data_IF_891487366881
#
_entry.id   IF_891487366881
#
_cell.length_a   1.000
_cell.length_b   1.000
_cell.length_c   1.000
_cell.angle_alpha   90.00
_cell.angle_beta   90.00
_cell.angle_gamma   90.00
#
_symmetry.space_group_name_H-M   'P 1'
#
loop_
_entity.id
_entity.type
_entity.pdbx_description
1 polymer ?
#
# COMPACT_ATOMS: atom_id res chain seq x y z
N UNK A 1 -35.83 -73.40 6.18
CA UNK A 1 -34.19 -73.43 6.00
C UNK A 1 -34.17 -71.84 6.39
N UNK A 2 -33.47 -71.68 7.60
CA UNK A 2 -32.92 -70.81 8.42
C UNK A 2 -31.57 -70.26 8.19
N UNK A 3 -31.73 -69.18 6.91
CA UNK A 3 -30.33 -68.66 7.38
C UNK A 3 -29.69 -67.73 8.59
N UNK A 4 -28.79 -68.31 9.13
CA UNK A 4 -27.92 -67.59 10.38
C UNK A 4 -26.63 -66.99 9.96
N UNK A 5 -26.80 -65.72 10.21
CA UNK A 5 -25.91 -64.27 9.95
C UNK A 5 -25.20 -64.14 11.26
N UNK A 6 -23.70 -64.33 12.02
CA UNK A 6 -23.03 -63.95 12.80
C UNK A 6 -22.24 -63.43 12.73
N UNK A 7 -21.75 -62.38 13.22
CA UNK A 7 -20.41 -60.74 12.77
C UNK A 7 -19.69 -61.76 13.75
N UNK A 8 -18.55 -61.43 12.74
CA UNK A 8 -16.88 -60.75 13.05
C UNK A 8 -16.60 -59.79 13.86
N UNK A 9 -16.30 -59.69 14.69
CA UNK A 9 -15.71 -58.84 15.81
C UNK A 9 -14.38 -57.89 15.18
N UNK A 10 -14.23 -56.98 14.23
CA UNK A 10 -13.42 -55.79 13.91
C UNK A 10 -12.95 -54.94 15.26
N UNK A 11 -11.91 -54.97 15.60
CA UNK A 11 -11.27 -53.98 16.90
C UNK A 11 -11.42 -52.72 16.12
N UNK A 12 -11.56 -51.68 17.08
CA UNK A 12 -11.84 -50.44 16.57
C UNK A 12 -10.45 -49.84 16.95
N UNK A 13 -9.40 -49.54 16.25
CA UNK A 13 -8.38 -48.68 16.66
C UNK A 13 -8.71 -47.07 16.68
N UNK A 14 -9.09 -46.69 17.51
CA UNK A 14 -8.85 -45.31 17.60
C UNK A 14 -7.25 -44.54 17.94
N UNK A 15 -7.41 -44.01 16.38
CA UNK A 15 -6.51 -42.98 15.30
C UNK A 15 -6.62 -41.83 16.55
N UNK A 16 -5.52 -41.89 17.75
CA UNK A 16 -5.79 -40.37 18.47
C UNK A 16 -5.14 -39.39 17.53
N UNK A 17 -5.39 -38.19 16.98
CA UNK A 17 -5.46 -36.79 16.22
C UNK A 17 -3.90 -35.97 17.40
N UNK A 18 -2.58 -36.39 17.10
CA UNK A 18 -2.03 -35.57 17.94
C UNK A 18 -2.05 -34.64 17.39
N UNK A 19 -2.43 -33.65 18.23
CA UNK A 19 -2.93 -32.31 18.13
C UNK A 19 -1.68 -31.51 18.69
N UNK A 20 -0.41 -30.86 17.67
CA UNK A 20 0.66 -30.19 17.98
C UNK A 20 0.10 -28.76 18.53
N UNK A 21 0.51 -28.48 19.56
CA UNK A 21 0.05 -27.10 19.95
C UNK A 21 1.46 -26.55 19.61
N UNK A 22 1.80 -26.22 18.70
CA UNK A 22 3.10 -26.04 18.47
C UNK A 22 3.24 -25.00 16.93
N UNK A 23 2.56 -24.40 16.06
CA UNK A 23 2.41 -23.89 15.46
C UNK A 23 1.35 -22.47 15.34
N UNK A 24 1.91 -21.91 16.37
CA UNK A 24 1.48 -20.67 16.44
C UNK A 24 2.78 -20.22 15.00
N UNK A 25 1.53 -19.93 13.65
CA UNK A 25 2.21 -19.10 12.81
C UNK A 25 2.88 -17.75 13.64
N UNK A 26 3.46 -17.22 13.51
CA UNK A 26 4.56 -16.14 14.15
C UNK A 26 4.02 -14.89 13.02
N UNK A 27 2.66 -14.40 13.42
CA UNK A 27 1.76 -13.72 12.21
C UNK A 27 2.95 -12.40 12.66
N UNK A 28 4.04 -12.15 12.12
CA UNK A 28 4.90 -10.57 12.56
C UNK A 28 3.51 -10.10 12.44
N UNK A 29 3.58 -9.13 13.76
CA UNK A 29 2.38 -7.95 13.93
C UNK A 29 3.25 -7.45 13.28
N UNK A 30 2.58 -6.57 12.36
CA UNK A 30 2.79 -5.39 12.00
C UNK A 30 3.13 -4.57 12.53
N UNK A 31 4.71 -4.15 13.13
CA UNK A 31 5.07 -3.08 14.54
C UNK A 31 5.41 -1.89 13.35
N UNK A 32 5.01 -0.91 13.27
CA UNK A 32 4.96 0.25 12.86
C UNK A 32 6.26 1.19 13.76
N UNK A 33 7.28 0.73 13.09
CA UNK A 33 8.64 1.29 13.60
C UNK A 33 8.76 2.57 12.88
N UNK A 34 8.82 3.77 13.55
CA UNK A 34 9.25 4.66 12.93
C UNK A 34 10.39 4.92 12.46
N UNK A 35 11.07 3.83 11.91
CA UNK A 35 12.24 4.03 11.71
C UNK A 35 12.79 3.12 10.55
N UNK A 36 11.06 2.44 9.85
CA UNK A 36 10.92 1.77 8.83
C UNK A 36 11.36 3.04 7.79
N UNK A 37 12.37 2.96 6.83
CA UNK A 37 11.40 4.26 5.49
C UNK A 37 11.28 3.58 4.75
N UNK A 38 10.28 3.52 4.11
CA UNK A 38 9.99 3.30 2.89
C UNK A 38 10.21 4.29 1.73
N UNK A 39 10.59 2.88 0.76
CA UNK A 39 11.07 3.66 -0.76
C UNK A 39 10.19 3.16 -1.98
N UNK A 40 10.30 3.63 -3.18
CA UNK A 40 10.04 3.16 -4.20
C UNK A 40 9.75 1.40 -4.59
N UNK A 41 10.95 1.04 -4.79
CA UNK A 41 11.56 -0.49 -4.58
C UNK A 41 10.69 -1.36 -3.54
N UNK A 42 10.52 -0.40 -2.74
CA UNK A 42 9.04 -1.57 -1.73
C UNK A 42 8.15 -2.13 -2.24
N UNK A 43 7.62 -0.75 -3.31
CA UNK A 43 6.34 -0.53 -3.77
C UNK A 43 6.35 -2.00 -4.63
N UNK A 44 4.96 -3.29 -4.37
CA UNK A 44 4.53 -4.25 -5.37
C UNK A 44 3.34 -4.30 -6.00
N UNK A 45 2.28 -3.68 -5.63
CA UNK A 45 1.26 -3.07 -6.71
C UNK A 45 0.29 -1.76 -6.08
N UNK A 46 -0.53 -1.67 -6.97
CA UNK A 46 -0.88 -0.48 -6.80
C UNK A 46 -2.71 -1.19 -7.28
N UNK A 47 -3.74 -0.69 -6.75
CA UNK A 47 -4.54 -0.66 -6.71
C UNK A 47 -5.86 0.52 -6.55
N UNK A 48 -6.69 0.41 -7.73
CA UNK A 48 -7.87 1.35 -6.65
C UNK A 48 -8.98 0.97 -7.11
N UNK A 49 -9.81 1.98 -5.91
CA UNK A 49 -11.25 1.31 -5.46
C UNK A 49 -12.56 2.18 -5.81
N UNK A 50 -14.04 2.00 -5.77
CA UNK A 50 -14.96 3.13 -6.30
C UNK A 50 -14.10 4.13 -6.96
N UNK A 51 -13.78 4.13 -8.24
CA UNK A 51 -13.45 4.87 -8.89
C UNK A 51 -14.78 5.57 -9.43
N UNK A 52 -14.95 7.27 -9.36
CA UNK A 52 -16.06 7.98 -9.89
C UNK A 52 -15.69 8.30 -11.15
N UNK A 53 -16.89 7.61 -11.63
CA UNK A 53 -17.13 8.39 -13.43
C UNK A 53 -17.64 9.67 -13.44
N UNK A 54 -17.12 10.65 -13.98
CA UNK A 54 -17.96 11.71 -14.36
C UNK A 54 -18.97 11.89 -16.15
N UNK A 55 -18.38 10.68 -16.56
CA UNK A 55 -18.70 10.36 -17.50
C UNK A 55 -20.39 9.71 -17.91
N UNK A 56 -20.80 9.39 -16.56
CA UNK A 56 -22.12 8.56 -17.09
C UNK A 56 -22.06 6.95 -16.90
N UNK A 57 -20.75 6.63 -17.53
CA UNK A 57 -20.68 5.16 -17.63
C UNK A 57 -20.78 4.47 -16.67
N UNK A 58 -21.63 3.20 -16.36
CA UNK A 58 -21.24 2.43 -15.05
C UNK A 58 -19.65 1.73 -14.96
N UNK A 59 -18.94 1.96 -15.91
CA UNK A 59 -17.60 0.75 -16.13
C UNK A 59 -16.86 1.95 -16.76
N UNK A 60 -15.58 1.56 -16.58
CA UNK A 60 -14.12 1.90 -17.18
C UNK A 60 -13.67 1.55 -17.54
N UNK A 61 -12.23 1.52 -18.21
CA UNK A 61 -11.67 0.86 -19.02
C UNK A 61 -10.49 2.01 -17.96
N UNK A 62 -9.36 0.90 -17.06
CA UNK A 62 -8.45 2.14 -16.61
C UNK A 62 -7.16 1.37 -16.48
N UNK A 63 -6.30 2.74 -16.51
CA UNK A 63 -4.42 2.14 -16.39
C UNK A 63 -4.09 3.34 -15.56
N UNK A 64 -2.59 3.50 -14.56
CA UNK A 64 -1.92 3.92 -13.98
C UNK A 64 -0.51 4.14 -14.73
N UNK A 65 0.03 5.67 -14.36
CA UNK A 65 1.14 5.88 -14.91
C UNK A 65 1.84 6.56 -13.69
N UNK A 66 3.28 6.28 -13.48
CA UNK A 66 4.15 6.45 -12.09
C UNK A 66 5.62 7.50 -12.97
N UNK A 67 5.14 8.69 -11.97
CA UNK A 67 6.10 9.72 -12.16
C UNK A 67 7.14 9.69 -11.02
N UNK A 68 8.09 10.06 -11.07
CA UNK A 68 9.13 11.31 -9.88
C UNK A 68 8.68 12.64 -10.00
N UNK A 69 8.99 13.11 -9.22
CA UNK A 69 8.01 14.45 -8.81
C UNK A 69 9.55 15.27 -8.24
N UNK A 70 10.12 15.98 -8.41
CA UNK A 70 11.14 16.81 -8.68
C UNK A 70 10.71 18.38 -8.16
N UNK A 71 11.14 19.00 -6.70
CA UNK A 71 10.62 20.55 -6.30
C UNK A 71 9.25 20.63 -6.78
N UNK A 72 8.91 21.08 -8.13
CA UNK A 72 7.54 21.71 -8.39
C UNK A 72 7.02 21.52 -10.09
N UNK A 73 8.11 19.96 -10.43
CA UNK A 73 7.59 19.99 -11.72
C UNK A 73 7.64 17.97 -11.47
N UNK A 74 6.66 17.80 -11.99
CA UNK A 74 6.40 16.48 -12.25
C UNK A 74 7.13 15.48 -13.73
N UNK A 75 8.27 14.72 -13.39
CA UNK A 75 9.28 14.49 -14.38
C UNK A 75 7.94 13.51 -15.42
N UNK A 76 8.29 13.48 -16.95
CA UNK A 76 7.97 12.31 -17.69
C UNK A 76 8.18 11.00 -16.83
N UNK A 77 6.58 10.18 -17.09
CA UNK A 77 6.05 9.05 -16.68
C UNK A 77 7.46 7.41 -16.68
N UNK A 78 7.59 6.97 -15.64
CA UNK A 78 8.74 5.97 -16.27
C UNK A 78 8.08 5.12 -15.72
N UNK A 79 7.06 4.63 -15.67
CA UNK A 79 6.17 3.42 -15.96
C UNK A 79 4.35 3.42 -16.20
N UNK A 80 4.00 2.61 -17.00
CA UNK A 80 2.74 2.77 -17.32
C UNK A 80 2.70 1.26 -16.82
N UNK A 81 0.97 0.91 -16.13
CA UNK A 81 0.60 -0.25 -16.59
C UNK A 81 -0.48 -0.77 -17.82
N UNK A 82 -0.51 -1.97 -17.54
CA UNK A 82 -1.78 -2.41 -18.70
C UNK A 82 -2.93 -2.00 -18.05
N UNK A 83 -3.47 -2.13 -18.92
CA UNK A 83 -5.55 -1.68 -19.01
C UNK A 83 -6.39 -2.41 -18.45
N UNK A 84 -6.93 -1.93 -17.32
CA UNK A 84 -7.82 -3.55 -16.61
C UNK A 84 -9.36 -2.44 -17.19
N UNK A 85 -10.07 -3.31 -17.94
CA UNK A 85 -11.30 -3.17 -18.62
C UNK A 85 -12.43 -3.05 -17.57
N UNK A 86 -13.90 -2.40 -18.35
CA UNK A 86 -14.94 -2.59 -17.73
C UNK A 86 -14.64 -2.86 -15.64
N UNK A 87 -14.13 -1.68 -14.94
CA UNK A 87 -14.26 -1.82 -13.71
C UNK A 87 -13.81 -0.80 -12.41
N UNK A 88 -14.29 -0.38 -11.91
CA UNK A 88 -13.79 0.79 -11.35
C UNK A 88 -13.41 0.26 -9.25
N UNK A 89 -13.07 -0.85 -10.06
CA UNK A 89 -12.34 -1.24 -8.86
C UNK A 89 -10.71 -2.52 -9.25
N UNK A 90 -9.91 -1.12 -10.10
CA UNK A 90 -9.04 -2.23 -11.12
C UNK A 90 -7.83 -2.33 -9.68
N UNK A 91 -7.21 -3.82 -9.90
CA UNK A 91 -5.97 -3.87 -9.29
C UNK A 91 -5.05 -4.80 -10.17
N UNK A 92 -3.76 -3.72 -10.59
CA UNK A 92 -2.84 -3.75 -11.43
C UNK A 92 -1.89 -5.17 -10.97
N UNK A 93 -1.07 -5.46 -12.26
CA UNK A 93 -0.34 -6.53 -12.01
C UNK A 93 0.47 -5.74 -11.23
N UNK A 94 1.64 -6.86 -10.14
CA UNK A 94 2.62 -6.28 -9.28
C UNK A 94 4.11 -5.72 -9.89
N UNK A 95 4.27 -4.92 -9.60
CA UNK A 95 5.51 -3.67 -10.59
C UNK A 95 7.11 -4.40 -10.31
N UNK A 96 7.34 -4.91 -11.72
CA UNK A 96 8.43 -5.34 -11.85
C UNK A 96 9.58 -4.32 -12.32
N UNK A 97 10.59 -4.53 -11.47
CA UNK A 97 11.58 -3.29 -11.07
C UNK A 97 12.68 -3.85 -11.81
N UNK A 98 12.81 -4.91 -12.37
CA UNK A 98 13.74 -5.40 -13.37
C UNK A 98 13.59 -4.60 -14.87
N UNK A 99 11.87 -4.12 -15.21
CA UNK A 99 11.35 -3.21 -16.44
C UNK A 99 11.52 -1.64 -16.07
N UNK A 100 11.92 -1.41 -14.64
CA UNK A 100 12.06 0.19 -15.05
C UNK A 100 13.47 0.39 -15.61
N UNK A 101 13.55 2.04 -15.73
CA UNK A 101 14.54 2.54 -16.28
C UNK A 101 15.97 1.94 -15.19
N UNK A 102 17.00 2.01 -16.15
CA UNK A 102 18.31 1.81 -15.24
C UNK A 102 18.69 2.51 -14.15
N UNK A 103 18.48 4.02 -14.50
CA UNK A 103 18.98 5.39 -14.07
C UNK A 103 17.84 5.99 -12.68
N UNK A 104 16.63 5.06 -12.72
CA UNK A 104 15.71 5.83 -11.87
C UNK A 104 16.02 5.18 -10.45
N UNK A 105 15.89 6.94 -10.00
CA UNK A 105 16.25 6.58 -8.72
C UNK A 105 15.02 5.99 -7.65
N UNK A 106 15.12 4.78 -7.63
CA UNK A 106 13.74 3.63 -6.99
C UNK A 106 13.86 3.98 -4.87
N UNK A 107 14.83 4.76 -4.81
CA UNK A 107 15.47 5.43 -3.06
C UNK A 107 14.24 5.94 -2.59
N UNK A 108 13.64 6.80 -3.33
CA UNK A 108 12.84 8.00 -3.52
C UNK A 108 11.33 7.43 -2.39
N UNK A 109 11.01 8.23 -1.62
CA UNK A 109 9.51 8.12 -0.79
C UNK A 109 8.56 8.63 -1.90
N UNK A 110 8.69 9.13 -2.22
CA UNK A 110 7.74 10.37 -2.93
C UNK A 110 7.40 10.17 -4.55
N UNK A 111 6.67 9.85 -4.54
CA UNK A 111 6.34 9.53 -6.71
C UNK A 111 4.73 10.60 -6.60
N UNK A 112 4.71 10.27 -7.72
CA UNK A 112 3.17 10.86 -8.59
C UNK A 112 2.45 9.47 -8.99
N UNK A 113 1.28 9.19 -8.29
CA UNK A 113 0.26 8.22 -9.03
C UNK A 113 -0.45 8.96 -10.30
N UNK A 114 -0.77 8.97 -11.42
CA UNK A 114 -1.70 9.53 -11.99
C UNK A 114 -2.45 8.19 -12.65
N UNK A 115 -4.26 8.03 -12.15
CA UNK A 115 -5.21 6.57 -12.80
C UNK A 115 -5.78 7.80 -14.28
N UNK A 116 -5.87 7.14 -15.40
CA UNK A 116 -6.11 7.27 -16.17
C UNK A 116 -7.77 6.47 -16.40
N UNK A 117 -8.86 7.02 -17.07
CA UNK A 117 -9.92 5.86 -17.41
C UNK A 117 -10.53 6.71 -18.74
N UNK A 118 -11.32 5.51 -18.87
CA UNK A 118 -12.56 5.82 -20.18
C UNK A 118 -12.67 4.51 -21.07
N UNK A 119 -12.85 5.01 -22.02
CA UNK A 119 -13.65 3.81 -23.05
C UNK A 119 -12.91 3.85 -24.52
N UNK A 120 -12.87 2.78 -25.21
CA UNK A 120 -12.28 2.96 -26.86
C UNK A 120 -11.34 3.56 -27.27
N UNK A 121 -10.24 3.78 -26.35
CA UNK A 121 -8.55 4.57 -26.42
C UNK A 121 -9.26 5.73 -26.36
N UNK A 122 -10.26 6.33 -25.93
CA UNK A 122 -9.83 7.66 -25.07
C UNK A 122 -10.22 8.07 -23.77
N UNK A 123 -9.26 8.33 -23.08
CA UNK A 123 -8.78 8.34 -21.37
C UNK A 123 -8.09 9.64 -21.20
N UNK A 124 -8.98 9.91 -20.03
CA UNK A 124 -8.57 11.12 -19.26
C UNK A 124 -8.71 10.84 -17.98
N UNK A 125 -7.64 11.97 -17.42
CA UNK A 125 -7.17 11.91 -16.26
C UNK A 125 -8.13 11.62 -14.91
N UNK A 126 -8.23 10.93 -14.26
CA UNK A 126 -9.63 10.85 -13.36
C UNK A 126 -8.81 10.70 -12.10
N UNK A 127 -7.77 10.76 -11.52
CA UNK A 127 -7.19 10.93 -10.25
C UNK A 127 -5.88 11.30 -10.38
N UNK A 128 -5.18 12.09 -10.07
CA UNK A 128 -3.52 12.44 -10.17
C UNK A 128 -3.70 12.86 -8.10
N UNK A 129 -2.34 12.08 -8.07
CA UNK A 129 -1.94 11.68 -6.32
C UNK A 129 -0.82 12.20 -5.95
N UNK A 130 -0.39 13.14 -5.37
CA UNK A 130 1.09 12.99 -4.76
C UNK A 130 1.32 12.15 -3.69
N UNK A 131 2.35 10.96 -4.06
CA UNK A 131 2.30 9.98 -2.75
C UNK A 131 3.36 10.12 -1.95
N UNK A 132 3.27 10.57 -0.77
CA UNK A 132 4.35 9.95 0.36
C UNK A 132 4.11 8.91 0.46
N UNK A 133 5.30 7.94 0.58
CA UNK A 133 4.94 6.01 1.49
C UNK A 133 4.90 6.44 2.83
N UNK A 134 5.89 7.45 3.75
CA UNK A 134 6.03 7.16 4.76
C UNK A 134 4.60 7.87 5.33
N UNK A 135 3.66 8.55 5.07
CA UNK A 135 2.47 9.06 5.11
C UNK A 135 1.86 8.05 4.72
N UNK A 136 1.56 7.17 4.67
CA UNK A 136 0.46 5.71 4.75
C UNK A 136 0.17 4.68 5.59
N UNK A 137 -1.18 5.30 5.95
CA UNK A 137 -1.71 4.40 6.73
C UNK A 137 -1.60 2.49 6.46
N UNK A 138 -1.18 2.28 6.97
CA UNK A 138 -1.53 0.42 7.10
C UNK A 138 -2.93 0.07 7.30
N UNK A 139 -3.52 -0.05 6.18
CA UNK A 139 -4.55 -0.93 6.02
C UNK A 139 -5.29 -2.79 6.08
N UNK A 140 -4.22 -3.56 6.26
CA UNK A 140 -3.58 -5.06 6.86
C UNK A 140 -3.15 -5.69 5.74
N UNK A 141 -3.30 -6.81 5.64
CA UNK A 141 -2.81 -8.16 4.87
C UNK A 141 -3.70 -8.58 3.44
N UNK A 142 -4.72 -8.24 3.29
CA UNK A 142 -5.93 -7.39 2.39
C UNK A 142 -6.43 -6.73 2.00
N UNK A 143 -6.76 -6.06 0.51
CA UNK A 143 -7.23 -5.09 0.35
C UNK A 143 -8.87 -5.10 0.97
N UNK A 144 -8.62 -3.94 1.60
CA UNK A 144 -10.27 -3.71 2.17
C UNK A 144 -10.80 -2.27 1.56
N UNK A 145 -11.30 -1.75 1.04
CA UNK A 145 -11.74 -0.38 0.42
C UNK A 145 -13.14 0.07 1.03
N UNK A 146 -13.12 1.32 1.14
CA UNK A 146 -14.74 2.18 1.29
C UNK A 146 -15.07 3.26 1.12
N UNK A 147 -14.02 3.96 0.36
CA UNK A 147 -13.89 5.13 -0.01
C UNK A 147 -13.62 5.44 -1.34
N UNK A 148 -14.49 6.46 -1.85
CA UNK A 148 -14.62 6.52 -3.55
C UNK A 148 -13.21 7.12 -3.45
N UNK A 149 -12.51 6.60 -4.98
CA UNK A 149 -11.59 7.04 -5.67
C UNK A 149 -9.99 6.70 -4.64
N UNK A 150 -10.26 5.88 -3.93
CA UNK A 150 -9.26 4.97 -2.84
C UNK A 150 -8.08 4.82 -3.68
N UNK A 151 -7.05 4.63 -3.56
CA UNK A 151 -5.61 3.79 -4.29
C UNK A 151 -5.00 3.35 -2.94
N UNK A 152 -4.36 2.07 -2.72
CA UNK A 152 -4.24 1.41 -1.87
C UNK A 152 -2.66 0.68 -3.45
N UNK A 153 -1.43 1.07 -1.99
CA UNK A 153 -0.46 0.35 -2.28
C UNK A 153 -0.41 -0.78 -1.39
N UNK A 154 0.54 -1.52 -1.91
CA UNK A 154 1.10 -3.31 -1.95
C UNK A 154 2.34 -3.19 -1.52
N UNK A 155 2.96 -3.15 -0.25
CA UNK A 155 3.97 -2.84 -0.15
C UNK A 155 4.70 -4.25 -0.02
N UNK A 156 5.82 -4.34 0.48
CA UNK A 156 6.62 -5.92 1.22
C UNK A 156 5.70 -6.47 2.15
N UNK A 157 5.11 -6.05 3.41
CA UNK A 157 4.87 -5.98 4.49
C UNK A 157 3.13 -6.03 4.64
N UNK A 158 2.67 -5.36 3.72
CA UNK A 158 1.00 -5.71 3.10
C UNK A 158 0.37 -4.56 2.75
N UNK A 159 -1.07 -3.91 2.89
CA UNK A 159 -1.62 -2.89 2.12
C UNK A 159 -1.66 -0.97 2.82
N UNK A 160 -1.27 -0.42 1.87
CA UNK A 160 -1.13 1.29 2.64
C UNK A 160 -2.31 1.61 2.29
N UNK A 161 -3.07 2.95 2.95
CA UNK A 161 -3.48 3.89 1.78
C UNK A 161 -3.43 5.43 2.51
N UNK A 162 -3.87 5.96 2.20
CA UNK A 162 -3.76 7.60 2.94
C UNK A 162 -5.13 7.63 3.23
N UNK A 163 -5.27 8.54 4.76
CA UNK A 163 -5.94 8.92 5.20
C UNK A 163 -6.82 9.88 3.74
N UNK A 164 -8.33 9.99 4.32
CA UNK A 164 -9.17 11.00 3.49
C UNK A 164 -8.98 11.86 3.33
N UNK A 165 -8.73 12.71 4.75
CA UNK A 165 -8.03 14.12 4.93
C UNK A 165 -6.87 14.84 4.06
N UNK A 166 -6.14 13.84 3.63
CA UNK A 166 -4.56 14.10 2.86
C UNK A 166 -4.96 14.63 1.51
N UNK A 167 -6.12 14.40 0.95
CA UNK A 167 -6.32 14.32 -0.72
C UNK A 167 -6.27 15.94 -1.17
N UNK A 168 -6.71 16.64 -0.23
CA UNK A 168 -6.52 18.50 -0.37
C UNK A 168 -5.56 19.15 -0.04
N UNK A 169 -4.63 18.29 0.92
CA UNK A 169 -3.61 19.30 1.85
C UNK A 169 -2.25 19.44 1.40
N UNK A 170 -2.11 18.75 0.28
CA UNK A 170 -0.86 19.11 -0.26
C UNK A 170 0.08 20.51 -0.37
N UNK A 171 -0.87 21.58 -0.71
CA UNK A 171 -0.26 22.92 -0.43
C UNK A 171 -0.81 23.71 1.20
N UNK A 172 -1.23 22.87 1.82
CA UNK A 172 -1.42 23.60 3.33
C UNK A 172 -0.15 22.95 4.61
N UNK A 173 0.52 22.20 4.36
CA UNK A 173 1.51 21.96 5.60
C UNK A 173 2.86 21.65 5.48
N UNK A 174 3.44 23.02 4.16
CA UNK A 174 4.85 22.92 4.58
C UNK A 174 5.68 23.63 5.89
N UNK A 175 4.44 24.24 6.60
CA UNK A 175 4.90 25.08 7.63
C UNK A 175 3.99 25.20 9.14
N UNK A 176 3.79 23.57 9.42
CA UNK A 176 2.89 23.43 10.90
C UNK A 176 3.80 23.33 11.50
N UNK A 177 4.63 24.06 12.37
CA UNK A 177 5.53 24.36 13.66
C UNK A 177 5.84 22.71 14.17
N UNK A 178 7.25 22.30 13.90
CA UNK A 178 7.70 21.75 14.62
C UNK A 178 8.04 22.85 16.02
N UNK A 179 7.60 22.71 16.99
CA UNK A 179 7.72 24.09 18.22
C UNK A 179 7.87 23.17 19.07
N UNK A 180 9.65 23.30 19.42
CA UNK A 180 10.10 22.78 20.32
C UNK A 180 9.24 23.63 21.48
N UNK A 181 9.08 23.21 22.63
CA UNK A 181 9.69 23.70 24.03
C UNK A 181 10.34 24.01 24.18
N UNK A 182 10.59 25.71 24.49
CA UNK A 182 12.01 26.25 24.83
C UNK A 182 12.22 25.77 26.68
N UNK A 183 10.93 25.10 27.42
CA UNK A 183 11.40 24.90 28.48
C UNK A 183 11.74 23.36 28.68
N UNK A 184 11.91 22.69 27.47
CA UNK A 184 12.27 21.51 27.35
C UNK A 184 14.50 21.69 26.39
N UNK A 185 14.43 22.76 26.63
CA UNK A 185 15.87 23.03 25.81
C UNK A 185 16.68 22.95 27.21
N UNK A 186 17.41 22.32 27.27
CA UNK A 186 18.34 22.24 27.66
C UNK A 186 20.25 22.18 27.86
N UNK A 187 20.59 24.07 27.30
CA UNK A 187 22.31 23.76 27.74
C UNK A 187 23.02 22.50 27.99
N UNK A 188 23.90 21.49 27.45
CA UNK A 188 24.39 20.38 27.32
C UNK A 188 25.88 21.37 28.11
N UNK A 189 26.46 22.43 27.77
CA UNK A 189 27.39 22.66 28.26
C UNK A 189 27.01 24.28 28.67
N UNK A 190 28.47 24.47 29.83
CA UNK A 190 27.80 26.10 29.99
C UNK A 190 29.60 26.38 30.14
N UNK A 191 29.61 27.87 29.64
CA UNK A 191 30.66 28.45 29.74
C UNK A 191 31.65 28.18 30.57
N UNK A 192 31.60 27.85 32.07
CA UNK A 192 32.17 27.32 32.71
C UNK A 192 32.69 26.02 32.64
N UNK A 193 32.24 25.09 31.90
CA UNK A 193 32.40 23.66 31.13
C UNK A 193 33.54 23.67 30.15
N UNK A 194 34.10 24.99 29.50
CA UNK A 194 34.52 24.79 28.32
C UNK A 194 35.71 25.75 28.15
N UNK A 195 36.17 26.24 29.67
CA UNK A 195 37.17 26.49 30.55
C UNK A 195 38.41 25.87 31.11
N UNK A 196 39.27 25.70 30.55
CA UNK A 196 40.57 24.48 31.34
C UNK A 196 41.69 25.04 31.13
#
# INVERSE_FOLDING_TARGET
MRMSSVAGRDIAVSATSVSNPGAASSRALHVELTSQQRRLRHLRSIAARNIVNKNGSPLLDTYFTLHLCQEDSISRGFYKSEVIKDSLNPTWRSLDFGMLPDLLDTSVSCFVVRIWGGRGKQYQLLIEWKVNLDGLRYTGQQIRSRNPNEIIFGLNDGYYAADFDHKDHSERKKNSLLQVDQSSVRNSYSVFSLLR
#
